data_IF_917171875286
#
_entry.id   IF_917171875286
#
_cell.length_a   1.000
_cell.length_b   1.000
_cell.length_c   1.000
_cell.angle_alpha   90.00
_cell.angle_beta   90.00
_cell.angle_gamma   90.00
#
_symmetry.space_group_name_H-M   'P 1'
#
loop_
_entity.id
_entity.type
_entity.pdbx_description
1 polymer ?
#
# COMPACT_ATOMS: atom_id res chain seq x y z
N UNK A 1 -28.78 -14.97 6.13
CA UNK A 1 -28.44 -15.47 5.04
C UNK A 1 -28.49 -17.35 5.30
N UNK A 2 -29.47 -17.59 5.13
CA UNK A 2 -29.73 -19.49 4.59
C UNK A 2 -28.99 -20.01 3.61
N UNK A 3 -28.29 -20.69 4.27
CA UNK A 3 -27.83 -22.05 3.02
C UNK A 3 -28.79 -22.90 2.89
N UNK A 4 -28.98 -22.85 1.37
CA UNK A 4 -29.72 -23.64 0.79
C UNK A 4 -29.69 -25.35 0.89
N UNK A 5 -30.35 -26.09 0.72
CA UNK A 5 -30.73 -27.57 1.24
C UNK A 5 -29.06 -28.16 0.57
N UNK A 6 -28.45 -29.03 1.55
CA UNK A 6 -27.15 -29.35 0.85
C UNK A 6 -27.68 -30.77 0.12
N UNK A 7 -27.53 -31.74 -0.97
CA UNK A 7 -27.45 -32.81 -1.43
C UNK A 7 -25.70 -33.78 -1.32
N UNK A 8 -26.44 -35.21 -1.30
CA UNK A 8 -25.11 -35.82 -1.12
C UNK A 8 -24.23 -35.50 -1.87
N UNK A 9 -23.02 -35.81 -1.67
CA UNK A 9 -21.48 -35.66 -2.44
C UNK A 9 -20.37 -36.40 -2.18
N UNK A 10 -19.54 -36.56 -2.97
CA UNK A 10 -18.14 -37.35 -2.42
C UNK A 10 -17.28 -37.08 -1.61
N UNK A 11 -17.55 -37.46 -0.02
CA UNK A 11 -16.32 -36.94 1.02
C UNK A 11 -14.60 -37.13 0.12
N UNK A 12 -14.75 -37.84 -0.40
CA UNK A 12 -12.85 -38.47 -0.91
C UNK A 12 -12.55 -37.43 -1.69
N UNK A 13 -13.21 -36.39 -2.55
CA UNK A 13 -12.72 -35.75 -3.70
C UNK A 13 -12.18 -34.45 -3.30
N UNK A 14 -10.89 -34.70 -3.03
CA UNK A 14 -10.27 -33.37 -2.49
C UNK A 14 -9.82 -32.09 -4.05
N UNK A 15 -9.95 -30.72 -3.66
CA UNK A 15 -9.82 -29.58 -4.92
C UNK A 15 -8.73 -29.10 -4.03
N UNK A 16 -7.84 -28.19 -4.43
CA UNK A 16 -7.27 -26.45 -3.51
C UNK A 16 -7.90 -25.87 -3.16
N UNK A 17 -9.10 -25.44 -4.30
CA UNK A 17 -10.07 -24.34 -3.96
C UNK A 17 -11.36 -24.79 -2.81
N UNK A 18 -11.32 -25.86 -2.58
CA UNK A 18 -12.49 -26.62 -1.34
C UNK A 18 -13.10 -27.43 -2.41
N UNK A 19 -14.27 -27.92 -1.36
CA UNK A 19 -15.86 -28.48 -2.23
C UNK A 19 -17.15 -28.38 -1.79
N UNK A 20 -18.22 -29.08 -1.83
CA UNK A 20 -19.38 -28.74 -1.93
C UNK A 20 -19.50 -28.26 -0.50
N UNK A 21 -20.12 -26.91 0.12
CA UNK A 21 -20.49 -26.14 1.08
C UNK A 21 -19.35 -26.49 2.10
N UNK A 22 -18.06 -25.97 1.60
CA UNK A 22 -17.04 -26.24 2.22
C UNK A 22 -17.15 -25.51 3.77
N UNK A 23 -16.99 -25.67 4.86
CA UNK A 23 -17.10 -24.22 5.53
C UNK A 23 -16.34 -25.08 7.02
N UNK A 24 -15.05 -24.65 7.21
CA UNK A 24 -13.76 -25.77 7.73
C UNK A 24 -14.29 -24.82 8.95
N UNK A 25 -13.57 -25.86 10.38
CA UNK A 25 -14.19 -25.42 11.71
C UNK A 25 -12.70 -24.12 12.16
N UNK A 26 -12.29 -24.14 11.13
CA UNK A 26 -10.86 -23.61 11.47
C UNK A 26 -10.37 -22.16 10.87
N UNK A 27 -11.59 -21.52 9.93
CA UNK A 27 -11.80 -20.56 8.75
C UNK A 27 -11.51 -19.57 9.51
N UNK A 28 -11.09 -19.34 10.48
CA UNK A 28 -11.05 -17.90 11.20
C UNK A 28 -9.79 -17.55 11.07
N UNK A 29 -8.73 -18.57 11.98
CA UNK A 29 -7.50 -18.71 12.10
C UNK A 29 -6.46 -18.92 10.66
N UNK A 30 -6.99 -19.52 9.74
CA UNK A 30 -6.35 -20.10 8.55
C UNK A 30 -6.80 -18.45 8.04
N UNK A 31 -7.70 -18.06 7.76
CA UNK A 31 -7.93 -16.51 7.19
C UNK A 31 -6.88 -15.44 7.74
N UNK A 32 -6.64 -15.27 9.28
CA UNK A 32 -5.91 -14.46 9.67
C UNK A 32 -4.54 -15.03 9.27
N UNK A 33 -3.88 -15.96 9.54
CA UNK A 33 -2.50 -16.21 8.97
C UNK A 33 -2.61 -15.73 7.58
N UNK A 34 -3.06 -15.94 6.39
CA UNK A 34 -2.63 -15.46 5.36
C UNK A 34 -3.24 -13.94 5.04
N UNK A 35 -3.93 -13.23 5.46
CA UNK A 35 -3.50 -11.82 6.02
C UNK A 35 -2.45 -11.54 6.46
N UNK A 36 -2.10 -11.77 7.58
CA UNK A 36 -0.57 -11.54 8.29
C UNK A 36 0.25 -11.62 7.58
N UNK A 37 0.22 -12.91 6.86
CA UNK A 37 1.53 -13.31 5.88
C UNK A 37 1.66 -12.14 5.03
N UNK A 38 0.08 -11.66 4.17
CA UNK A 38 -0.17 -11.28 3.07
C UNK A 38 0.62 -9.74 3.67
N UNK A 39 0.25 -9.14 4.63
CA UNK A 39 0.53 -7.80 5.22
C UNK A 39 1.67 -7.84 5.37
N UNK A 40 3.07 -8.60 5.65
CA UNK A 40 4.50 -8.84 5.99
C UNK A 40 4.33 -8.69 4.80
N UNK A 41 4.51 -9.04 3.66
CA UNK A 41 5.13 -9.01 2.42
C UNK A 41 4.66 -7.67 1.88
N UNK A 42 3.48 -7.41 1.80
CA UNK A 42 3.27 -5.97 1.39
C UNK A 42 4.15 -4.85 1.97
N UNK A 43 3.52 -4.96 3.33
CA UNK A 43 4.71 -3.86 3.93
C UNK A 43 5.77 -3.48 3.78
N UNK A 44 6.68 -4.96 3.69
CA UNK A 44 8.17 -5.05 3.32
C UNK A 44 8.71 -4.59 1.81
N UNK A 45 8.05 -4.18 1.11
CA UNK A 45 7.68 -4.47 -0.43
C UNK A 45 7.04 -2.64 -0.66
N UNK A 46 6.34 -2.42 -0.15
CA UNK A 46 6.26 -1.03 0.08
C UNK A 46 6.69 -0.17 0.82
N UNK A 47 7.67 -0.49 1.76
CA UNK A 47 8.89 0.11 2.41
C UNK A 47 9.77 0.29 1.82
N UNK A 48 10.13 -1.04 0.81
CA UNK A 48 11.48 -1.32 -0.32
C UNK A 48 10.84 0.05 -1.13
N UNK A 49 9.79 -0.08 -1.47
CA UNK A 49 9.34 0.86 -2.98
C UNK A 49 9.76 2.50 -2.60
N UNK A 50 9.29 2.74 -1.24
CA UNK A 50 9.14 4.21 -1.01
C UNK A 50 9.98 4.45 -0.24
N UNK A 51 11.37 3.80 -0.29
CA UNK A 51 12.76 4.58 0.00
C UNK A 51 13.84 4.59 -1.36
N UNK A 52 12.94 3.80 -2.44
CA UNK A 52 13.78 3.93 -3.49
C UNK A 52 13.20 4.31 -4.71
N UNK A 53 11.74 5.28 -4.53
CA UNK A 53 10.93 6.01 -4.89
C UNK A 53 12.06 7.60 -5.31
N UNK A 54 12.44 8.04 -6.78
CA UNK A 54 12.37 9.30 -6.74
C UNK A 54 11.80 9.67 -7.49
N UNK A 55 11.31 11.25 -7.25
CA UNK A 55 10.68 12.30 -7.74
C UNK A 55 10.98 12.91 -8.81
N UNK A 56 11.65 13.39 -10.10
CA UNK A 56 12.01 14.31 -11.27
C UNK A 56 11.25 15.48 -10.95
N UNK A 57 9.86 15.54 -10.31
CA UNK A 57 9.13 17.23 -9.82
C UNK A 57 8.53 16.96 -8.92
N UNK A 58 8.58 18.48 -7.90
CA UNK A 58 7.72 18.30 -6.65
C UNK A 58 6.72 18.49 -7.08
N UNK A 59 6.16 17.75 -5.75
CA UNK A 59 4.35 18.22 -6.19
C UNK A 59 3.86 19.82 -5.86
N UNK A 60 2.73 20.20 -6.20
CA UNK A 60 2.61 21.65 -6.73
C UNK A 60 1.15 21.43 -5.62
N UNK A 61 1.08 20.91 -5.06
CA UNK A 61 -0.31 20.65 -3.66
C UNK A 61 -0.02 19.47 -2.67
N UNK A 62 -0.66 19.16 -1.66
CA UNK A 62 -0.38 18.03 -0.56
C UNK A 62 -0.52 16.73 -1.05
N UNK A 63 -0.15 15.83 -1.61
CA UNK A 63 -0.48 14.70 -1.57
C UNK A 63 -0.54 13.86 -0.60
N UNK A 64 -1.03 12.63 -0.59
CA UNK A 64 -1.02 11.72 0.46
C UNK A 64 0.50 11.31 0.87
N UNK A 65 1.43 10.56 -0.32
CA UNK A 65 2.53 10.12 -0.64
C UNK A 65 3.63 10.89 -0.08
N UNK A 66 3.39 11.69 0.54
CA UNK A 66 4.14 12.96 0.92
C UNK A 66 4.44 11.93 2.56
N UNK A 67 3.71 11.51 3.32
CA UNK A 67 3.41 11.15 4.16
C UNK A 67 4.86 10.20 4.35
N UNK A 68 5.26 9.06 3.65
CA UNK A 68 5.74 8.03 3.62
C UNK A 68 6.93 7.85 2.26
N UNK A 69 7.44 9.03 1.43
CA UNK A 69 8.09 8.75 0.70
C UNK A 69 9.33 9.61 1.07
N UNK A 70 10.40 9.41 0.54
CA UNK A 70 11.72 9.34 1.93
C UNK A 70 12.27 10.66 1.42
N UNK A 71 12.24 11.12 0.17
CA UNK A 71 12.65 12.74 -0.34
C UNK A 71 11.68 13.99 0.39
N UNK A 72 10.60 13.27 1.20
CA UNK A 72 9.58 14.37 2.09
C UNK A 72 10.25 14.36 3.23
N UNK A 73 10.63 13.49 3.70
CA UNK A 73 11.33 12.61 5.43
C UNK A 73 12.49 13.44 5.17
N UNK A 74 13.21 13.23 4.57
CA UNK A 74 14.82 13.81 4.50
C UNK A 74 14.63 15.22 3.83
N UNK A 75 13.58 16.13 3.83
CA UNK A 75 13.55 17.60 2.89
C UNK A 75 14.32 17.79 1.99
N UNK A 76 14.42 16.79 0.82
CA UNK A 76 15.09 16.72 -0.23
C UNK A 76 14.05 17.71 -1.02
N UNK A 77 12.86 17.40 -1.16
CA UNK A 77 12.02 17.99 -2.01
C UNK A 77 10.54 18.30 -1.15
N UNK A 78 10.07 19.58 -1.37
CA UNK A 78 9.21 20.81 -0.65
C UNK A 78 7.80 20.71 -1.92
N UNK A 79 7.12 21.30 -1.48
CA UNK A 79 5.49 21.37 -2.28
C UNK A 79 6.64 23.08 -2.86
N UNK A 80 6.23 22.74 -4.10
CA UNK A 80 6.55 24.09 -5.43
C UNK A 80 5.40 25.17 -4.88
N UNK A 81 5.74 26.48 -4.26
CA UNK A 81 4.88 27.60 -3.86
C UNK A 81 4.73 27.89 -5.75
N UNK A 82 4.03 28.37 -5.79
CA UNK A 82 3.42 29.07 -7.07
C UNK A 82 4.18 30.40 -7.25
N UNK A 83 4.73 31.06 -6.27
CA UNK A 83 5.46 32.25 -5.64
C UNK A 83 6.89 31.89 -6.07
N UNK A 84 7.43 30.75 -6.69
CA UNK A 84 8.87 29.67 -7.01
C UNK A 84 8.78 30.18 -8.63
N UNK A 85 7.64 30.85 -9.14
CA UNK A 85 8.17 31.57 -10.62
C UNK A 85 8.81 32.40 -10.62
N UNK A 86 10.07 32.60 -10.57
CA UNK A 86 11.32 33.27 -10.44
C UNK A 86 11.09 34.35 -11.41
N UNK A 87 10.49 35.68 -10.93
CA UNK A 87 10.81 37.10 -11.80
C UNK A 87 12.08 37.26 -12.41
N UNK A 88 12.23 37.29 -13.42
CA UNK A 88 13.65 37.16 -14.25
C UNK A 88 14.53 38.38 -13.51
N UNK A 89 15.26 37.28 -12.62
CA UNK A 89 16.96 38.25 -12.05
C UNK A 89 17.02 38.66 -10.69
N UNK A 90 16.25 37.67 -9.75
CA UNK A 90 16.75 38.29 -8.24
C UNK A 90 17.44 37.63 -7.17
N UNK A 91 18.41 36.85 -7.26
CA UNK A 91 18.92 35.99 -6.45
C UNK A 91 18.27 35.33 -5.43
N UNK A 92 18.61 34.20 -5.41
CA UNK A 92 17.98 33.27 -4.26
C UNK A 92 18.99 33.25 -3.06
N UNK A 93 18.28 34.16 -1.71
CA UNK A 93 18.94 33.37 -0.34
C UNK A 93 19.05 32.36 -0.13
N UNK A 94 19.78 31.33 0.23
CA UNK A 94 20.08 30.17 1.08
C UNK A 94 18.93 29.88 2.06
N UNK A 95 17.88 29.05 1.94
CA UNK A 95 17.14 29.12 3.54
C UNK A 95 17.33 27.68 4.25
N UNK A 96 18.55 27.65 5.28
CA UNK A 96 18.26 26.59 5.88
C UNK A 96 16.68 26.19 6.58
N UNK A 97 16.37 25.36 6.73
CA UNK A 97 15.14 25.01 8.03
C UNK A 97 14.75 23.57 7.52
#
# INVERSE_FOLDING_TARGET
MGGGAQYPYPKEVWSPSGGWWTRPTNWRSNTAIVIAASSLVFYSVFRFSAQREQRMQAPNRWIPSMLWAREFKEGIVGIKNEDDEWPAGAPVPKGHH
#
